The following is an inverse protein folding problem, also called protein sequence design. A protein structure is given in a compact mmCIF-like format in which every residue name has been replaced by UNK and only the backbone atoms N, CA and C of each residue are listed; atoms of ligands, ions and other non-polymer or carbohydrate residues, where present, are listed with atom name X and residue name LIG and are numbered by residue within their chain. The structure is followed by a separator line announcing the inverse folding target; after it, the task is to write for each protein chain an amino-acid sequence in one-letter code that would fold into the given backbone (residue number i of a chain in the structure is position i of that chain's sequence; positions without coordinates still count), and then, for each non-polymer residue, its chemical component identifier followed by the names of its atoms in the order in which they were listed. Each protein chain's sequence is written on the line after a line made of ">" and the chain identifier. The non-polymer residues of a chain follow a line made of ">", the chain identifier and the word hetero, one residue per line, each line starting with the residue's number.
data_IF_893837209524
#
_entry.id   IF_893837209524
#
_cell.length_a   1.000
_cell.length_b   1.000
_cell.length_c   1.000
_cell.angle_alpha   90.00
_cell.angle_beta   90.00
_cell.angle_gamma   90.00
#
_symmetry.space_group_name_H-M   'P 1'
#
loop_
_entity.id
_entity.type
_entity.pdbx_description
1 polymer ?
#
# COMPACT_ATOMS: atom_id res chain seq x y z
N UNK A 1 51.19 76.35 15.33
CA UNK A 1 49.48 75.74 15.29
C UNK A 1 49.77 74.52 14.77
N UNK A 2 49.67 73.50 15.76
CA UNK A 2 49.71 72.17 15.78
C UNK A 2 48.66 71.29 15.32
N UNK A 3 48.31 70.75 13.94
CA UNK A 3 47.15 69.74 13.45
C UNK A 3 47.15 68.30 14.47
N UNK A 4 46.17 68.09 15.57
CA UNK A 4 45.78 67.19 16.14
C UNK A 4 45.24 66.20 14.92
N UNK A 5 46.12 64.71 14.68
CA UNK A 5 45.28 64.10 13.80
C UNK A 5 44.54 62.87 15.09
N UNK A 6 43.66 62.51 15.08
CA UNK A 6 42.73 61.41 15.02
C UNK A 6 42.84 60.42 14.81
N UNK A 7 43.14 59.72 15.25
CA UNK A 7 43.43 57.88 14.49
C UNK A 7 41.92 57.15 15.36
N UNK A 8 40.99 56.89 14.12
CA UNK A 8 39.66 56.17 14.78
C UNK A 8 40.24 54.38 14.50
N UNK A 9 40.61 53.92 15.49
CA UNK A 9 40.59 52.25 15.75
C UNK A 9 39.42 51.73 15.64
N UNK A 10 39.28 51.12 14.35
CA UNK A 10 37.62 50.27 14.01
C UNK A 10 38.04 48.84 14.78
N UNK A 11 37.50 48.62 15.80
CA UNK A 11 37.19 47.15 16.19
C UNK A 11 36.19 46.04 15.44
N UNK A 12 36.97 45.05 14.41
CA UNK A 12 36.47 44.36 14.12
C UNK A 12 36.01 43.18 14.59
N UNK A 13 34.78 43.15 15.41
CA UNK A 13 34.17 41.95 15.84
C UNK A 13 34.10 40.90 15.09
N UNK A 14 35.24 39.52 14.99
CA UNK A 14 34.85 38.11 14.92
C UNK A 14 33.85 37.49 15.34
N UNK A 15 32.06 37.46 14.46
CA UNK A 15 31.81 36.19 15.33
C UNK A 15 32.20 34.93 14.55
N UNK A 16 32.38 34.50 15.30
CA UNK A 16 32.65 33.10 15.04
C UNK A 16 31.68 32.36 15.13
N UNK A 17 30.71 32.00 14.09
CA UNK A 17 29.71 30.65 13.67
C UNK A 17 29.83 29.66 14.53
N UNK A 18 29.77 29.34 15.20
CA UNK A 18 29.94 27.93 15.91
C UNK A 18 28.84 26.92 15.25
N UNK A 19 29.15 26.12 14.03
CA UNK A 19 28.44 25.17 13.72
C UNK A 19 28.37 24.32 14.60
N UNK A 20 26.83 23.65 14.89
CA UNK A 20 27.13 22.16 15.95
C UNK A 20 27.26 21.27 15.16
N UNK A 21 28.19 20.11 16.29
CA UNK A 21 29.18 19.24 15.56
C UNK A 21 28.05 18.16 14.71
N UNK A 22 28.27 17.91 13.61
CA UNK A 22 27.95 17.00 12.78
C UNK A 22 26.50 15.75 13.50
N UNK A 23 27.54 15.01 14.36
CA UNK A 23 26.98 14.02 15.34
C UNK A 23 25.59 14.59 16.16
N UNK A 24 25.18 15.70 16.65
CA UNK A 24 24.17 16.36 17.20
C UNK A 24 23.14 16.75 16.41
N UNK A 25 23.73 16.61 14.70
CA UNK A 25 22.28 17.02 13.63
C UNK A 25 21.59 16.02 13.27
N UNK A 26 22.67 14.62 13.27
CA UNK A 26 22.25 12.85 12.94
C UNK A 26 21.12 12.88 13.94
N UNK A 27 21.68 12.79 15.05
CA UNK A 27 20.94 12.60 15.99
C UNK A 27 19.45 12.98 16.73
N UNK A 28 19.14 14.25 16.26
CA UNK A 28 18.45 14.80 15.87
C UNK A 28 17.42 14.57 15.16
N UNK A 29 18.09 14.27 13.50
CA UNK A 29 17.14 14.14 12.60
C UNK A 29 17.03 12.67 13.08
N UNK A 30 17.63 11.57 13.45
CA UNK A 30 17.50 10.19 13.91
C UNK A 30 16.26 10.02 14.59
N UNK A 31 16.09 10.93 15.77
CA UNK A 31 15.10 10.85 16.59
C UNK A 31 13.73 11.45 16.28
N UNK A 32 13.85 12.91 15.47
CA UNK A 32 12.65 12.99 14.82
C UNK A 32 11.92 12.34 13.72
N UNK A 33 12.58 11.34 13.13
CA UNK A 33 11.91 10.79 12.71
C UNK A 33 11.67 9.02 13.15
N UNK A 34 12.15 8.99 13.82
CA UNK A 34 11.72 7.71 15.57
C UNK A 34 9.98 8.56 15.90
N UNK A 35 10.38 9.23 16.39
CA UNK A 35 8.77 10.29 16.88
C UNK A 35 7.77 10.32 15.80
N UNK A 36 8.28 10.45 14.48
CA UNK A 36 7.53 10.69 13.08
C UNK A 36 6.23 9.02 12.92
N UNK A 37 7.19 8.36 13.56
CA UNK A 37 6.73 7.04 13.23
C UNK A 37 6.46 5.95 14.70
N UNK A 38 6.05 6.98 15.67
CA UNK A 38 6.00 5.91 16.85
C UNK A 38 4.59 4.87 16.95
N UNK A 39 3.63 5.47 16.72
CA UNK A 39 2.06 4.79 16.35
C UNK A 39 1.48 4.72 15.16
N UNK A 40 2.02 3.23 14.06
CA UNK A 40 1.76 3.50 12.90
C UNK A 40 0.27 2.61 13.23
N UNK A 41 -0.48 2.83 12.50
CA UNK A 41 -2.00 2.43 12.28
C UNK A 41 -1.92 1.76 10.69
N UNK A 42 -1.86 0.42 10.15
CA UNK A 42 -2.17 -0.02 8.81
C UNK A 42 -3.51 -0.61 9.40
N UNK A 43 -4.26 0.07 7.87
CA UNK A 43 -5.47 -0.22 7.18
C UNK A 43 -5.47 -1.16 5.75
N UNK A 44 -6.56 -1.71 5.93
CA UNK A 44 -6.51 -2.65 4.38
C UNK A 44 -7.01 -3.56 4.03
N UNK A 45 -6.88 -4.56 3.11
CA UNK A 45 -8.31 -5.67 2.64
C UNK A 45 -6.96 -7.03 2.78
N UNK A 46 -7.57 -7.76 1.90
CA UNK A 46 -6.05 -9.05 2.26
C UNK A 46 -4.67 -8.75 1.49
N UNK A 47 -4.74 -8.11 0.47
CA UNK A 47 -3.54 -7.69 -0.54
C UNK A 47 -2.78 -7.07 0.96
N UNK A 48 -2.78 -6.38 2.05
CA UNK A 48 -2.44 -5.86 2.98
C UNK A 48 -1.94 -6.93 4.11
N UNK A 49 -3.17 -7.85 4.30
CA UNK A 49 -3.22 -8.59 5.39
C UNK A 49 -2.38 -9.81 5.64
N UNK A 50 -2.28 -10.40 4.04
CA UNK A 50 -1.04 -11.19 3.85
C UNK A 50 -2.01 -12.85 4.37
N UNK A 51 -3.05 -13.27 4.19
CA UNK A 51 -3.66 -14.19 3.92
C UNK A 51 -3.70 -15.85 3.95
N UNK A 52 -3.41 -16.69 4.70
CA UNK A 52 -2.43 -17.85 4.70
C UNK A 52 -1.00 -17.65 5.04
N UNK A 53 -0.34 -17.06 5.28
CA UNK A 53 1.20 -16.54 5.42
C UNK A 53 0.86 -16.84 7.12
N UNK A 54 1.96 -17.85 6.97
CA UNK A 54 1.90 -18.05 8.77
C UNK A 54 2.97 -17.13 9.52
N UNK A 55 2.92 -16.76 10.59
CA UNK A 55 1.78 -17.31 11.21
C UNK A 55 0.50 -15.86 11.82
N UNK A 56 -0.99 -16.46 11.48
CA UNK A 56 -1.50 -15.83 11.77
C UNK A 56 -2.09 -15.26 12.82
N UNK A 57 -2.41 -13.98 12.98
CA UNK A 57 -3.09 -12.99 14.33
C UNK A 57 -4.31 -13.91 15.05
N UNK A 58 -3.90 -14.05 16.22
CA UNK A 58 -5.22 -14.73 16.76
C UNK A 58 -5.70 -13.17 17.99
N UNK A 59 -6.43 -13.24 18.48
CA UNK A 59 -8.05 -14.48 17.95
C UNK A 59 -8.73 -13.83 17.12
N UNK A 60 -8.20 -12.75 15.76
CA UNK A 60 -9.18 -12.09 14.59
C UNK A 60 -8.56 -12.97 13.65
N UNK A 61 -8.98 -14.23 14.01
CA UNK A 61 -8.14 -15.44 12.79
C UNK A 61 -9.30 -14.91 11.49
N UNK A 62 -11.05 -14.59 11.53
CA UNK A 62 -11.17 -14.16 10.47
C UNK A 62 -11.14 -13.03 9.56
N UNK A 63 -9.90 -12.60 9.98
CA UNK A 63 -8.96 -11.40 9.11
C UNK A 63 -8.09 -11.77 8.34
N UNK A 64 -7.75 -13.60 8.42
CA UNK A 64 -6.71 -14.03 7.41
C UNK A 64 -5.25 -13.35 7.34
N UNK A 65 -4.89 -12.66 8.81
CA UNK A 65 -4.30 -11.34 9.07
C UNK A 65 -2.64 -12.04 9.17
N UNK A 66 -1.46 -12.15 8.67
CA UNK A 66 -0.39 -12.51 9.47
C UNK A 66 0.65 -11.75 9.64
N UNK A 67 1.33 -12.44 11.13
CA UNK A 67 2.52 -11.35 11.50
C UNK A 67 3.41 -10.86 10.47
N UNK A 68 3.37 -11.58 9.90
CA UNK A 68 4.53 -11.05 8.38
C UNK A 68 4.15 -10.73 7.39
N UNK A 69 2.70 -10.14 7.21
CA UNK A 69 2.66 -9.23 6.61
C UNK A 69 3.41 -7.75 6.24
N UNK A 70 3.14 -6.87 5.13
CA UNK A 70 4.39 -5.81 4.99
C UNK A 70 4.01 -4.57 6.27
N UNK A 71 2.99 -4.47 7.18
CA UNK A 71 2.66 -3.45 7.90
C UNK A 71 3.92 -3.93 8.84
N UNK A 72 3.80 -5.49 9.61
CA UNK A 72 4.63 -5.81 10.49
C UNK A 72 6.19 -5.38 10.47
N UNK A 73 6.26 -6.41 8.83
CA UNK A 73 7.91 -6.07 8.30
C UNK A 73 8.03 -4.44 8.67
N UNK A 74 7.72 -3.89 7.99
CA UNK A 74 7.72 -1.94 7.97
C UNK A 74 7.55 -1.76 9.16
N UNK A 75 6.62 -1.74 10.45
CA UNK A 75 6.65 -1.24 11.93
C UNK A 75 8.03 -1.71 12.61
N UNK A 76 8.78 -2.90 12.18
CA UNK A 76 10.21 -3.47 12.68
C UNK A 76 11.29 -2.30 12.30
N UNK A 77 11.16 -2.10 11.03
CA UNK A 77 12.04 -2.00 9.91
C UNK A 77 12.47 -0.16 10.40
N UNK A 78 11.16 0.34 10.38
CA UNK A 78 11.20 1.82 11.20
C UNK A 78 11.13 2.48 12.43
N UNK A 79 10.90 1.01 13.43
CA UNK A 79 11.72 0.90 15.16
C UNK A 79 10.07 1.23 14.88
N UNK A 80 8.81 1.64 14.70
CA UNK A 80 7.72 1.43 15.66
C UNK A 80 7.27 1.03 16.63
N UNK A 81 7.16 2.15 17.83
CA UNK A 81 7.11 1.37 19.18
C UNK A 81 5.44 1.08 19.80
N UNK A 82 4.57 1.37 18.34
CA UNK A 82 3.23 0.58 18.35
C UNK A 82 2.90 0.66 16.90
N UNK A 83 2.27 -0.66 16.81
CA UNK A 83 1.54 -1.22 15.26
C UNK A 83 0.41 -1.44 15.79
N UNK A 84 -0.45 -0.63 15.11
CA UNK A 84 -1.87 -1.15 15.25
C UNK A 84 -2.56 -1.78 13.66
N UNK A 85 -2.25 -3.26 13.50
CA UNK A 85 -2.73 -3.38 12.35
C UNK A 85 -4.15 -3.99 12.54
N UNK A 86 -5.02 -3.31 11.47
CA UNK A 86 -6.39 -3.60 11.04
C UNK A 86 -6.86 -4.11 10.18
N UNK A 87 -5.95 -4.46 9.14
CA UNK A 87 -6.16 -5.62 7.67
C UNK A 87 -6.90 -6.45 8.11
N UNK A 88 -8.07 -6.52 7.27
CA UNK A 88 -8.38 -7.51 7.23
C UNK A 88 -9.00 -8.24 5.57
N UNK A 89 -8.77 -9.39 5.84
CA UNK A 89 -9.15 -10.10 4.38
C UNK A 89 -10.67 -9.74 3.80
N UNK A 90 -10.78 -9.50 2.39
CA UNK A 90 -12.67 -8.99 1.91
C UNK A 90 -12.98 -7.92 2.22
N UNK A 91 -12.02 -6.77 3.32
CA UNK A 91 -12.40 -5.88 3.56
C UNK A 91 -12.61 -4.93 2.64
N UNK A 92 -13.70 -4.06 2.12
CA UNK A 92 -13.77 -2.65 1.90
C UNK A 92 -14.30 -1.39 2.03
N UNK A 93 -14.41 -0.19 1.35
CA UNK A 93 -14.17 1.17 1.73
C UNK A 93 -15.37 1.24 3.00
N UNK A 94 -16.47 0.43 3.28
CA UNK A 94 -17.48 0.57 3.84
C UNK A 94 -17.04 0.09 5.19
N UNK A 95 -16.10 -0.81 5.09
CA UNK A 95 -15.39 -1.67 6.52
C UNK A 95 -14.64 -0.38 7.31
N UNK A 96 -14.11 0.84 6.45
CA UNK A 96 -12.94 1.91 7.51
C UNK A 96 -14.38 2.28 8.56
N UNK A 97 -15.56 2.47 8.25
CA UNK A 97 -16.97 2.69 9.05
C UNK A 97 -17.82 1.78 9.70
N UNK A 98 -18.15 0.62 9.37
CA UNK A 98 -19.13 -0.05 9.44
C UNK A 98 -18.47 -1.33 10.20
N UNK A 99 -18.27 -2.44 10.89
CA UNK A 99 -18.04 -4.12 11.34
C UNK A 99 -18.50 -4.33 10.19
N UNK A 100 -17.03 -5.07 9.96
CA UNK A 100 -17.15 -6.64 9.02
C UNK A 100 -17.16 -7.93 9.47
N UNK A 101 -18.09 -8.29 8.53
CA UNK A 101 -18.67 -9.83 8.94
C UNK A 101 -17.84 -10.68 8.55
N UNK A 102 -16.93 -11.32 8.80
CA UNK A 102 -16.30 -12.58 8.74
C UNK A 102 -16.82 -14.05 8.36
N UNK A 103 -15.83 -15.00 8.07
CA UNK A 103 -16.56 -16.51 8.75
C UNK A 103 -16.03 -16.99 9.83
N UNK A 104 -15.65 -16.09 10.66
CA UNK A 104 -14.79 -16.23 12.41
C UNK A 104 -15.84 -15.18 13.19
N UNK A 105 -16.73 -14.73 13.35
CA UNK A 105 -17.00 -14.01 14.07
C UNK A 105 -17.23 -11.98 13.14
N UNK A 106 -17.61 -11.43 13.60
CA UNK A 106 -16.99 -9.80 13.63
C UNK A 106 -15.90 -8.79 14.07
N UNK A 107 -15.22 -8.40 13.70
CA UNK A 107 -14.56 -7.11 13.85
C UNK A 107 -14.84 -5.49 13.39
N UNK A 108 -14.33 -4.98 14.29
CA UNK A 108 -14.35 -3.57 14.26
C UNK A 108 -14.75 -2.98 12.82
N UNK A 109 -14.74 -1.69 13.12
CA UNK A 109 -14.86 -0.80 11.71
C UNK A 109 -12.87 -0.41 12.11
N UNK A 110 -12.36 -0.24 10.75
CA UNK A 110 -10.74 -0.49 11.20
C UNK A 110 -10.36 1.61 11.55
N UNK A 111 -10.98 2.03 11.09
CA UNK A 111 -10.69 3.74 11.41
C UNK A 111 -10.78 4.08 12.70
N UNK A 112 -11.25 2.77 13.70
CA UNK A 112 -11.17 2.94 15.00
C UNK A 112 -10.32 2.74 15.66
N UNK A 113 -9.19 2.45 15.02
CA UNK A 113 -7.38 2.18 15.19
C UNK A 113 -7.17 3.78 14.81
N UNK A 114 -7.35 4.67 14.44
CA UNK A 114 -6.91 5.80 14.39
C UNK A 114 -7.29 6.40 15.16
N UNK A 115 -6.46 7.01 15.97
CA UNK A 115 -6.46 8.06 17.46
C UNK A 115 -6.01 9.50 17.11
N UNK A 116 -5.74 10.06 17.88
CA UNK A 116 -5.09 11.52 17.61
C UNK A 116 -3.74 11.08 18.08
N UNK A 117 -3.07 10.36 18.92
CA UNK A 117 -2.03 9.62 18.95
C UNK A 117 -0.95 9.28 17.57
N UNK A 118 -2.01 8.44 17.06
CA UNK A 118 -1.33 8.30 15.24
C UNK A 118 -0.20 9.07 14.58
N UNK A 119 0.70 8.42 14.36
CA UNK A 119 2.03 9.33 13.68
C UNK A 119 2.10 8.87 12.13
N UNK A 120 1.42 7.79 11.86
CA UNK A 120 2.12 7.18 10.64
C UNK A 120 0.44 6.11 10.33
N UNK A 121 0.27 6.31 9.16
CA UNK A 121 -1.02 5.63 8.43
C UNK A 121 -0.74 5.43 7.20
N UNK A 122 -0.87 4.00 7.13
CA UNK A 122 -1.02 3.40 5.49
C UNK A 122 -2.22 2.69 5.25
N UNK A 123 -2.98 3.24 3.87
CA UNK A 123 -4.24 2.40 3.69
C UNK A 123 -3.88 1.73 2.69
N UNK A 124 -4.46 0.29 2.67
CA UNK A 124 -4.75 -0.08 1.06
C UNK A 124 -6.05 -0.85 0.84
N UNK A 125 -7.11 -0.51 0.11
CA UNK A 125 -7.99 -0.89 0.35
C UNK A 125 -8.71 -0.64 -1.20
N UNK A 126 -9.98 -1.14 -1.53
CA UNK A 126 -10.98 -0.53 -2.78
C UNK A 126 -10.58 -1.82 -3.93
N UNK A 127 -9.87 -2.71 -3.77
CA UNK A 127 -9.75 -3.96 -4.70
C UNK A 127 -11.21 -4.68 -4.59
N UNK A 128 -11.58 -5.00 -3.43
CA UNK A 128 -13.34 -5.89 -2.87
C UNK A 128 -14.28 -4.81 -3.25
N UNK A 129 -14.13 -3.41 -3.12
CA UNK A 129 -14.99 -3.09 -3.94
C UNK A 129 -15.61 -2.92 -5.22
N UNK A 130 -14.90 -3.25 -6.10
CA UNK A 130 -14.58 -3.28 -7.73
C UNK A 130 -14.67 -4.63 -7.77
N UNK A 131 -14.58 -5.83 -7.04
CA UNK A 131 -14.47 -6.98 -7.02
C UNK A 131 -13.23 -7.52 -7.73
N UNK A 132 -12.09 -6.87 -7.46
CA UNK A 132 -10.72 -7.53 -8.23
C UNK A 132 -10.20 -9.13 -8.49
N UNK A 133 -10.88 -9.71 -6.82
CA UNK A 133 -10.41 -11.45 -6.84
C UNK A 133 -11.29 -11.72 -7.61
N UNK A 134 -12.42 -11.80 -7.52
CA UNK A 134 -13.79 -12.44 -8.81
C UNK A 134 -13.57 -12.27 -10.20
N UNK A 135 -12.77 -10.59 -10.37
CA UNK A 135 -12.28 -10.58 -12.06
C UNK A 135 -11.25 -10.99 -12.49
N UNK A 136 -10.42 -11.68 -11.64
CA UNK A 136 -9.76 -12.55 -11.99
C UNK A 136 -9.85 -13.82 -12.10
N UNK A 137 -10.84 -14.54 -10.98
CA UNK A 137 -11.07 -15.77 -11.03
C UNK A 137 -12.10 -16.39 -12.13
N UNK A 138 -12.81 -14.90 -12.88
CA UNK A 138 -13.91 -15.03 -13.64
C UNK A 138 -12.79 -15.29 -15.34
N UNK A 139 -11.86 -14.90 -15.09
CA UNK A 139 -11.27 -14.76 -16.34
C UNK A 139 -10.00 -16.04 -16.36
N UNK A 140 -10.16 -16.67 -15.29
CA UNK A 140 -9.24 -18.13 -15.82
C UNK A 140 -9.97 -18.94 -16.72
N UNK A 141 -8.98 -19.50 -17.66
CA UNK A 141 -9.83 -20.28 -18.63
C UNK A 141 -8.73 -21.10 -19.04
N UNK A 142 -9.60 -22.67 -18.89
CA UNK A 142 -8.83 -24.27 -19.03
C UNK A 142 -8.78 -24.24 -20.12
N UNK A 143 -9.60 -23.71 -21.23
CA UNK A 143 -9.48 -24.49 -22.57
C UNK A 143 -8.60 -23.14 -23.07
N UNK A 144 -7.88 -23.92 -24.45
CA UNK A 144 -6.61 -23.18 -25.39
C UNK A 144 -8.14 -22.63 -26.19
N UNK A 145 -7.39 -21.30 -26.85
CA UNK A 145 -7.94 -20.93 -27.94
C UNK A 145 -7.87 -21.68 -29.26
N UNK A 146 -8.70 -21.95 -29.50
CA UNK A 146 -10.07 -20.82 -30.18
C UNK A 146 -11.37 -21.12 -29.08
N UNK A 147 -11.57 -22.34 -28.26
CA UNK A 147 -12.59 -22.81 -27.00
C UNK A 147 -12.60 -22.41 -26.15
N UNK A 148 -11.39 -21.24 -25.67
CA UNK A 148 -11.59 -20.86 -24.75
C UNK A 148 -12.70 -19.03 -24.51
N UNK A 149 -13.57 -19.04 -24.27
CA UNK A 149 -13.90 -17.50 -23.86
C UNK A 149 -13.12 -16.54 -23.32
N UNK A 150 -13.01 -15.49 -23.50
CA UNK A 150 -12.06 -13.89 -23.10
C UNK A 150 -13.18 -13.55 -22.18
N UNK A 151 -13.27 -13.43 -21.32
CA UNK A 151 -13.38 -12.72 -20.20
C UNK A 151 -13.75 -11.45 -20.62
N UNK A 152 -13.28 -10.42 -20.81
CA UNK A 152 -12.96 -8.98 -21.30
C UNK A 152 -14.09 -9.12 -21.90
N UNK A 153 -15.17 -9.08 -22.58
CA UNK A 153 -16.42 -9.42 -23.44
C UNK A 153 -17.55 -9.51 -22.78
N UNK A 154 -17.22 -9.98 -21.61
CA UNK A 154 -18.27 -9.67 -20.17
C UNK A 154 -18.43 -8.69 -19.43
N UNK A 155 -16.70 -7.94 -19.64
CA UNK A 155 -16.89 -6.27 -19.17
C UNK A 155 -16.86 -5.33 -19.62
N UNK A 156 -16.73 -5.17 -21.37
CA UNK A 156 -16.61 -4.28 -21.64
C UNK A 156 -17.90 -4.78 -22.76
N UNK A 157 -18.89 -4.02 -22.19
CA UNK A 157 -20.53 -4.48 -22.98
C UNK A 157 -20.73 -2.90 -23.79
N UNK A 158 -21.34 -2.99 -24.84
CA UNK A 158 -21.23 -1.71 -25.89
C UNK A 158 -19.81 -0.71 -25.82
N UNK A 159 -19.06 -0.81 -25.69
CA UNK A 159 -17.76 -0.17 -25.18
C UNK A 159 -17.70 0.33 -24.00
N UNK A 160 -18.77 0.05 -23.09
CA UNK A 160 -18.46 0.49 -22.00
C UNK A 160 -17.87 -0.11 -20.63
N UNK A 161 -17.01 0.03 -20.31
CA UNK A 161 -15.86 -1.03 -19.21
C UNK A 161 -16.60 -0.52 -18.26
N UNK A 162 -17.22 -1.68 -17.42
CA UNK A 162 -18.12 -1.68 -16.10
C UNK A 162 -17.29 -1.85 -15.14
N UNK A 163 -15.70 -2.16 -14.97
CA UNK A 163 -14.97 -2.34 -14.27
C UNK A 163 -14.38 -1.22 -14.29
N UNK A 164 -14.19 -0.11 -15.24
CA UNK A 164 -13.92 1.68 -14.68
C UNK A 164 -14.97 2.04 -13.93
N UNK A 165 -16.29 2.25 -14.46
CA UNK A 165 -17.28 2.40 -14.01
C UNK A 165 -17.24 2.20 -12.42
N UNK A 166 -16.95 1.15 -12.13
CA UNK A 166 -16.81 0.76 -10.78
C UNK A 166 -15.62 1.57 -9.82
N UNK A 167 -14.47 1.37 -10.39
CA UNK A 167 -13.59 2.19 -10.28
C UNK A 167 -13.17 3.79 -10.06
N UNK A 168 -13.93 4.41 -10.97
CA UNK A 168 -14.34 5.68 -10.71
C UNK A 168 -15.53 6.08 -9.23
N UNK A 169 -16.45 5.57 -9.15
CA UNK A 169 -17.15 5.06 -8.55
C UNK A 169 -16.53 5.53 -6.94
N UNK A 170 -15.51 5.14 -6.71
CA UNK A 170 -14.72 5.04 -5.66
C UNK A 170 -13.98 6.25 -5.53
N UNK A 171 -13.96 7.04 -6.63
CA UNK A 171 -12.80 8.06 -6.23
C UNK A 171 -13.50 9.17 -4.95
N UNK A 172 -14.61 9.81 -4.79
CA UNK A 172 -14.66 10.24 -3.75
C UNK A 172 -14.88 9.64 -2.19
N UNK A 173 -15.22 8.05 -2.01
CA UNK A 173 -15.21 7.50 -0.78
C UNK A 173 -13.59 7.17 -0.27
N UNK A 174 -12.56 7.66 -1.48
CA UNK A 174 -10.99 7.43 -1.10
C UNK A 174 -11.08 8.91 -0.55
N UNK A 175 -10.73 9.88 -1.42
CA UNK A 175 -10.61 11.13 -0.65
C UNK A 175 -11.64 11.35 0.10
N UNK A 176 -12.82 11.11 0.86
CA UNK A 176 -13.16 11.04 2.10
C UNK A 176 -12.53 10.38 3.26
N UNK A 177 -12.21 9.36 2.84
CA UNK A 177 -11.59 8.70 3.67
C UNK A 177 -10.29 9.30 4.11
N UNK A 178 -9.64 9.69 3.33
CA UNK A 178 -8.08 10.27 4.02
C UNK A 178 -8.14 11.67 4.36
N UNK A 179 -9.85 12.21 4.28
CA UNK A 179 -9.95 12.96 5.36
C UNK A 179 -10.09 12.55 6.60
N UNK A 180 -10.90 12.05 6.88
CA UNK A 180 -11.36 11.27 7.88
C UNK A 180 -9.97 10.96 8.96
N UNK A 181 -9.33 10.49 8.02
CA UNK A 181 -8.20 9.76 8.61
C UNK A 181 -7.37 11.19 9.29
N UNK A 182 -7.50 11.94 8.50
CA UNK A 182 -6.66 13.20 8.73
C UNK A 182 -7.61 14.16 9.92
N UNK A 183 -8.60 13.97 10.05
CA UNK A 183 -9.31 14.50 10.62
C UNK A 183 -9.44 14.09 12.54
N UNK A 184 -9.04 12.75 11.98
CA UNK A 184 -8.58 11.75 13.67
C UNK A 184 -7.27 11.86 14.26
N UNK A 185 -6.35 11.68 13.59
CA UNK A 185 -4.89 11.95 13.47
C UNK A 185 -4.34 13.30 12.78
N UNK A 186 -4.64 14.59 13.52
CA UNK A 186 -4.07 15.70 12.91
C UNK A 186 -2.70 15.45 12.20
N UNK A 187 -1.80 14.71 12.99
CA UNK A 187 -0.25 15.12 12.95
C UNK A 187 0.58 14.04 12.18
N UNK A 188 -0.41 12.89 11.36
CA UNK A 188 -0.01 11.85 10.90
C UNK A 188 0.39 11.85 9.38
N UNK A 189 1.14 11.04 8.73
CA UNK A 189 1.72 11.22 7.61
C UNK A 189 0.89 9.91 6.98
N UNK A 190 -0.39 9.80 6.06
CA UNK A 190 -1.04 9.28 5.54
C UNK A 190 0.02 8.71 4.10
N UNK A 191 -0.53 7.65 3.96
CA UNK A 191 -0.15 6.80 2.55
C UNK A 191 -0.97 6.34 2.11
N UNK A 192 -1.58 6.26 1.06
CA UNK A 192 -2.40 4.83 -0.11
C UNK A 192 -1.31 4.77 -0.57
N UNK A 193 -1.57 2.78 -0.07
CA UNK A 193 -0.78 1.91 -0.91
C UNK A 193 -1.29 1.09 -2.29
N UNK A 194 -0.89 1.34 -3.20
CA UNK A 194 -1.61 1.02 -4.30
C UNK A 194 -1.40 -0.93 -4.26
N UNK A 195 -1.72 -1.26 -5.83
CA UNK A 195 -1.78 -3.03 -5.80
C UNK A 195 -0.83 -3.39 -6.87
N UNK A 196 0.00 -4.63 -6.54
CA UNK A 196 1.18 -5.32 -7.40
C UNK A 196 0.81 -5.31 -8.52
N UNK A 197 1.47 -5.71 -9.62
CA UNK A 197 1.52 -6.48 -11.13
C UNK A 197 0.85 -7.87 -10.92
N UNK A 198 -0.17 -8.18 -11.45
CA UNK A 198 -0.68 -9.18 -11.36
C UNK A 198 -1.11 -10.07 -12.79
N UNK A 199 -0.59 -9.39 -13.44
CA UNK A 199 -0.60 -10.11 -14.88
C UNK A 199 0.87 -9.07 -15.97
N UNK A 200 1.55 -9.91 -16.83
CA UNK A 200 2.57 -9.35 -17.44
C UNK A 200 2.05 -9.04 -18.52
N UNK A 201 2.67 -8.59 -19.58
CA UNK A 201 2.33 -8.27 -20.96
C UNK A 201 2.17 -9.46 -21.48
N UNK A 202 0.79 -10.03 -22.33
CA UNK A 202 0.54 -11.38 -22.91
C UNK A 202 0.56 -12.35 -21.82
N UNK A 203 0.48 -12.27 -20.87
CA UNK A 203 0.38 -12.93 -19.77
C UNK A 203 1.68 -14.41 -19.92
N UNK A 204 0.90 -15.55 -19.98
CA UNK A 204 1.74 -17.10 -19.59
C UNK A 204 1.21 -18.02 -19.51
N UNK A 205 0.13 -17.97 -20.36
CA UNK A 205 -0.74 -19.11 -20.41
C UNK A 205 -0.21 -20.24 -21.28
N UNK A 206 -0.04 -22.12 -20.85
CA UNK A 206 -1.24 -22.45 -19.59
C UNK A 206 -0.57 -22.23 -18.34
N UNK A 207 0.76 -21.39 -17.96
CA UNK A 207 1.40 -21.61 -16.47
C UNK A 207 0.05 -21.22 -15.46
N UNK A 208 -0.83 -19.96 -15.66
CA UNK A 208 -1.60 -19.36 -15.42
C UNK A 208 -2.71 -19.09 -16.08
N UNK A 209 -3.78 -19.80 -16.22
CA UNK A 209 -4.47 -20.24 -16.94
C UNK A 209 -5.23 -19.07 -17.77
N UNK A 210 -5.06 -17.80 -17.93
CA UNK A 210 -6.07 -16.96 -18.61
C UNK A 210 -5.42 -16.38 -19.59
N UNK A 211 -5.52 -15.90 -20.42
CA UNK A 211 -5.23 -15.78 -22.04
C UNK A 211 -4.93 -14.94 -22.22
N UNK A 212 -4.24 -14.58 -23.44
CA UNK A 212 -3.29 -13.28 -23.17
C UNK A 212 -4.37 -11.81 -23.51
N UNK A 213 -5.22 -12.20 -24.31
CA UNK A 213 -6.70 -10.95 -24.14
C UNK A 213 -6.98 -10.64 -22.71
N UNK A 214 -7.52 -11.30 -21.64
CA UNK A 214 -7.65 -11.50 -20.53
C UNK A 214 -6.40 -10.67 -19.95
N UNK A 215 -5.60 -11.49 -20.15
CA UNK A 215 -3.99 -11.09 -19.38
C UNK A 215 -3.52 -9.89 -19.42
N UNK A 216 -4.12 -9.33 -20.45
CA UNK A 216 -3.56 -7.42 -20.99
C UNK A 216 -4.68 -7.01 -20.60
N UNK A 217 -5.89 -7.22 -20.26
CA UNK A 217 -7.28 -6.71 -19.88
C UNK A 217 -7.05 -6.57 -18.40
N UNK A 218 -6.58 -7.57 -17.97
CA UNK A 218 -6.53 -7.72 -16.09
C UNK A 218 -5.01 -6.41 -16.08
N UNK A 219 -3.96 -6.46 -16.79
CA UNK A 219 -2.81 -5.54 -16.61
C UNK A 219 -3.54 -4.41 -16.81
N UNK A 220 -3.93 -3.48 -17.94
CA UNK A 220 -4.87 -2.72 -17.96
C UNK A 220 -5.59 -1.78 -16.99
N UNK A 221 -6.30 -2.82 -16.61
CA UNK A 221 -7.44 -2.58 -15.34
C UNK A 221 -6.73 -2.55 -14.22
N UNK A 222 -5.81 -2.99 -13.58
CA UNK A 222 -4.71 -2.59 -12.53
C UNK A 222 -3.87 -1.36 -12.38
N UNK A 223 -3.58 -0.98 -13.78
CA UNK A 223 -2.69 0.11 -14.16
C UNK A 223 -4.07 1.13 -14.26
N UNK A 224 -5.17 1.51 -14.31
CA UNK A 224 -6.01 1.75 -14.31
C UNK A 224 -6.44 2.57 -12.94
N UNK A 225 -6.91 1.84 -11.91
CA UNK A 225 -6.90 1.26 -10.71
C UNK A 225 -5.98 2.05 -9.66
N UNK A 226 -4.63 1.23 -9.94
CA UNK A 226 -3.69 2.12 -9.30
C UNK A 226 -3.26 3.63 -9.72
N UNK A 227 -3.35 4.21 -10.90
CA UNK A 227 -3.74 5.78 -11.45
C UNK A 227 -4.49 6.07 -10.25
N UNK A 228 -5.73 5.38 -10.56
CA UNK A 228 -6.62 6.33 -9.84
C UNK A 228 -6.37 6.35 -8.27
N UNK A 229 -6.13 5.57 -7.45
CA UNK A 229 -5.56 5.50 -6.08
C UNK A 229 -4.44 6.56 -6.12
N UNK A 230 -3.78 6.87 -7.35
CA UNK A 230 -2.36 7.47 -6.58
C UNK A 230 -3.25 9.17 -7.17
N UNK A 231 -3.64 9.53 -8.00
CA UNK A 231 -4.94 10.57 -8.37
C UNK A 231 -5.86 10.80 -6.80
N UNK A 232 -6.18 10.18 -6.31
CA UNK A 232 -6.98 10.43 -5.38
C UNK A 232 -6.04 10.61 -3.54
N UNK A 233 -5.37 9.91 -3.50
CA UNK A 233 -3.83 10.17 -2.67
C UNK A 233 -3.37 11.83 -2.67
N UNK A 234 -3.27 12.02 -4.43
CA UNK A 234 -2.70 13.72 -4.25
C UNK A 234 -3.65 14.56 -4.31
N UNK A 235 -5.17 14.26 -4.50
CA UNK A 235 -6.44 15.15 -4.54
C UNK A 235 -6.72 15.79 -2.86
N UNK A 236 -6.11 14.43 -1.88
CA UNK A 236 -6.20 14.60 -0.77
C UNK A 236 -5.35 15.15 -0.18
N UNK A 237 -3.79 15.21 -0.56
CA UNK A 237 -2.62 15.72 0.09
C UNK A 237 -1.91 14.80 1.11
N UNK A 238 -2.17 13.19 0.62
CA UNK A 238 -1.36 12.29 1.20
C UNK A 238 -0.64 11.80 0.55
N UNK A 239 0.06 11.18 0.58
CA UNK A 239 1.15 10.25 -0.34
C UNK A 239 0.46 8.67 -0.73
N UNK A 240 1.27 8.69 -1.92
CA UNK A 240 1.27 7.41 -2.94
C UNK A 240 2.38 6.60 -2.72
N UNK A 241 2.36 5.15 -2.62
CA UNK A 241 2.98 4.14 -2.29
C UNK A 241 3.15 3.41 -3.48
N UNK A 242 3.51 3.61 -4.74
CA UNK A 242 3.78 2.31 -5.69
C UNK A 242 3.85 1.16 -5.52
N UNK A 243 3.45 -0.26 -5.40
CA UNK A 243 3.49 -1.46 -5.56
C UNK A 243 3.91 -2.02 -6.72
N UNK A 244 3.10 -1.35 -8.03
CA UNK A 244 3.00 -2.25 -9.08
C UNK A 244 4.47 -2.06 -10.04
N UNK A 245 4.96 -0.70 -10.48
CA UNK A 245 6.25 -0.98 -10.76
C UNK A 245 7.44 -1.80 -10.00
N UNK A 246 7.62 -1.50 -8.65
CA UNK A 246 8.66 -2.41 -8.03
C UNK A 246 8.34 -4.39 -8.33
N UNK A 247 7.07 -4.38 -8.15
CA UNK A 247 6.53 -5.50 -8.34
C UNK A 247 6.56 -6.32 -10.06
N UNK A 248 7.26 -5.35 -11.13
CA UNK A 248 7.03 -6.14 -12.32
C UNK A 248 8.24 -7.01 -12.77
N UNK A 249 8.21 -8.22 -13.02
CA UNK A 249 8.98 -9.75 -13.08
C UNK A 249 8.96 -10.18 -11.66
N UNK A 250 7.83 -10.15 -10.92
CA UNK A 250 7.42 -10.73 -9.60
C UNK A 250 6.45 -11.32 -9.57
N UNK A 251 5.88 -11.17 -10.60
CA UNK A 251 4.13 -11.10 -10.94
C UNK A 251 3.86 -12.75 -10.80
N UNK A 252 2.37 -13.42 -10.89
CA UNK A 252 2.20 -14.79 -11.04
C UNK A 252 2.69 -16.22 -12.11
N UNK A 253 3.36 -15.00 -12.97
CA UNK A 253 4.13 -16.17 -14.57
C UNK A 253 5.53 -16.12 -13.77
N UNK A 254 5.97 -15.80 -13.04
CA UNK A 254 7.57 -16.08 -12.74
C UNK A 254 7.35 -17.13 -11.69
N UNK A 255 9.08 -18.02 -11.68
CA UNK A 255 8.93 -19.00 -11.02
C UNK A 255 8.92 -18.73 -9.58
N UNK A 256 8.26 -19.99 -8.65
CA UNK A 256 8.62 -20.02 -7.24
C UNK A 256 9.89 -19.18 -6.92
N UNK A 257 10.12 -18.79 -5.69
CA UNK A 257 11.09 -18.31 -4.76
C UNK A 257 11.47 -16.71 -5.52
N UNK A 258 10.88 -16.41 -6.98
CA UNK A 258 11.24 -14.60 -7.54
C UNK A 258 9.63 -14.12 -7.50
N UNK A 259 8.69 -14.70 -7.60
CA UNK A 259 6.95 -14.13 -7.58
C UNK A 259 7.11 -13.51 -6.11
N UNK A 260 6.31 -12.66 -6.21
CA UNK A 260 5.53 -11.71 -5.16
C UNK A 260 4.21 -12.29 -5.20
N UNK A 261 3.40 -12.51 -6.13
CA UNK A 261 1.80 -12.41 -6.04
C UNK A 261 2.01 -14.09 -6.32
N UNK A 262 1.21 -15.47 -6.04
CA UNK A 262 0.60 -16.36 -6.28
C UNK A 262 0.07 -16.42 -7.44
N UNK A 263 -0.01 -17.67 -8.36
CA UNK A 263 -1.00 -17.88 -9.36
C UNK A 263 -2.48 -18.54 -8.67
N UNK A 264 -3.31 -18.91 -9.33
CA UNK A 264 -4.06 -19.32 -8.95
C UNK A 264 -4.27 -20.86 -8.43
N UNK A 265 -3.00 -21.73 -8.49
CA UNK A 265 -2.32 -22.67 -8.22
C UNK A 265 -1.18 -22.52 -7.38
N UNK A 266 -1.38 -21.58 -5.77
CA UNK A 266 -0.23 -21.57 -5.14
C UNK A 266 1.18 -22.26 -4.82
N UNK A 267 1.91 -22.23 -4.77
CA UNK A 267 3.34 -22.99 -4.62
C UNK A 267 3.98 -22.76 -3.20
N UNK A 268 3.26 -21.14 -2.88
CA UNK A 268 3.88 -20.84 -1.05
C UNK A 268 2.55 -20.43 -0.50
N UNK A 269 2.59 -20.79 0.53
CA UNK A 269 1.37 -20.09 1.60
C UNK A 269 0.79 -18.74 1.72
N UNK A 270 -0.11 -19.01 0.67
CA UNK A 270 -1.04 -17.75 0.54
C UNK A 270 -2.01 -18.02 0.01
N UNK A 271 -2.98 -17.02 -0.36
CA UNK A 271 -4.56 -16.77 -1.06
C UNK A 271 -4.00 -17.02 -2.71
N UNK A 272 -4.54 -17.79 -3.71
CA UNK A 272 -4.30 -17.48 -4.94
C UNK A 272 -4.67 -16.23 -5.10
N UNK A 273 -3.71 -15.39 -5.88
CA UNK A 273 -3.72 -13.95 -6.58
C UNK A 273 -3.56 -12.76 -5.60
N UNK A 274 -2.87 -13.92 -4.20
CA UNK A 274 -2.56 -12.76 -3.35
C UNK A 274 -0.95 -13.01 -3.07
N UNK A 275 -0.03 -11.77 -2.11
CA UNK A 275 0.90 -11.76 -2.14
C UNK A 275 1.49 -12.72 -1.41
N UNK A 276 2.57 -13.35 -1.27
CA UNK A 276 3.17 -14.21 -0.80
C UNK A 276 4.56 -13.98 0.70
N UNK A 277 4.68 -14.21 1.13
CA UNK A 277 5.76 -13.94 2.36
C UNK A 277 6.77 -13.11 1.92
N UNK A 278 7.25 -13.96 0.73
CA UNK A 278 8.54 -12.78 -0.70
C UNK A 278 7.76 -11.50 -0.51
N UNK A 279 6.92 -11.35 -1.30
CA UNK A 279 5.61 -10.39 -1.37
C UNK A 279 5.82 -9.64 -0.48
N UNK A 280 5.18 -9.94 0.42
CA UNK A 280 5.13 -9.15 1.65
C UNK A 280 6.77 -8.08 2.24
N UNK A 281 7.68 -9.09 2.04
CA UNK A 281 9.06 -8.80 2.25
C UNK A 281 9.30 -7.43 1.19
N UNK A 282 9.19 -8.06 0.02
CA UNK A 282 8.89 -6.63 -1.23
C UNK A 282 8.27 -5.86 -0.76
N UNK A 283 6.99 -5.61 -0.53
CA UNK A 283 6.21 -4.47 -0.09
C UNK A 283 6.55 -3.57 0.96
N UNK A 284 7.18 -4.89 1.98
CA UNK A 284 7.50 -3.74 3.50
C UNK A 284 8.86 -2.99 2.84
N UNK A 285 9.85 -3.58 1.52
CA UNK A 285 10.81 -2.80 1.38
C UNK A 285 10.69 -1.36 0.63
N UNK A 286 9.56 -1.44 -0.11
CA UNK A 286 9.01 0.25 -0.37
C UNK A 286 8.39 0.89 0.19
N UNK A 287 7.79 -0.19 1.00
CA UNK A 287 6.40 1.07 2.13
C UNK A 287 7.77 1.39 2.84
N UNK A 288 8.26 0.98 3.40
CA UNK A 288 9.68 1.76 4.71
C UNK A 288 10.72 2.82 3.73
N UNK A 289 10.99 2.28 2.74
CA UNK A 289 11.73 3.65 2.15
C UNK A 289 10.76 4.74 1.82
N UNK A 290 9.43 4.71 1.21
CA UNK A 290 8.76 5.56 1.13
C UNK A 290 8.52 6.54 2.22
N UNK A 291 8.39 5.65 3.53
CA UNK A 291 7.92 6.55 4.54
C UNK A 291 9.30 6.94 5.54
N UNK A 292 10.22 6.69 5.24
CA UNK A 292 11.54 6.95 5.72
C UNK A 292 12.16 8.62 5.08
N UNK A 293 11.69 8.31 3.85
CA UNK A 293 11.96 9.19 3.11
C UNK A 293 11.69 10.39 2.76
N UNK A 294 10.04 10.09 3.21
CA UNK A 294 9.06 11.46 3.11
C UNK A 294 8.81 12.81 4.39
#
# INVERSE_FOLDING_TARGET
>A
MPRRVLAMLAAVALLLAVSPPAHAAQNTAAQNTAAQNDVYVALGDSAAAGPLIPDQVLPELGCWRSTRNYAHLTAQAIGARTLRDVTCSGAKTTHMYQSQSTDLGSVAPQLNAVTADTTLVTVQIGANDVGLTGFIEDCLNLLPPPVGDACNDDYIVDGQDSWRVKTDALRPRLTQLAGDIRARAPQARIFVVGYATYAPPNGCYPRVPIIKADANYIRATLQYFNRMLAEQAAAAGVGFIDLQTPSVGHDPCTPPGTRWIEPYVPASAATPFHPNALGMRGFAAVVTAAVSGA
#
